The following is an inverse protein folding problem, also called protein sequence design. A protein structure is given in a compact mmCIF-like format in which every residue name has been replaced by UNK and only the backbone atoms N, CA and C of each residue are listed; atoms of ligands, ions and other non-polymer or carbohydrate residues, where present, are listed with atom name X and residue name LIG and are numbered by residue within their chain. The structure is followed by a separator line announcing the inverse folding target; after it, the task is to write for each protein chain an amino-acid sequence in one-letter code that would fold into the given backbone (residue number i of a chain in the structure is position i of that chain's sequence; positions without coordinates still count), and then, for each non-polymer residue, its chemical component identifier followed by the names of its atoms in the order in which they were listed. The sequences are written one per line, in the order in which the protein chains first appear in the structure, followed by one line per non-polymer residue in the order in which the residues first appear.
data_IF_016608790927
#
_entry.id   IF_016608790927
#
_cell.length_a   1.000
_cell.length_b   1.000
_cell.length_c   1.000
_cell.angle_alpha   90.00
_cell.angle_beta   90.00
_cell.angle_gamma   90.00
#
_symmetry.space_group_name_H-M   'P 1'
#
loop_
_entity.id
_entity.type
_entity.pdbx_description
1 polymer ?
#
# COMPACT_ATOMS: atom_id res chain seq x y z
N UNK A 1 -6.83 -62.45 11.53
CA UNK A 1 -5.54 -63.05 11.28
C UNK A 1 -4.68 -62.58 10.74
N UNK A 2 -2.93 -62.32 11.18
CA UNK A 2 -1.82 -62.02 10.33
C UNK A 2 -1.73 -60.22 10.43
N UNK A 3 -0.46 -59.83 11.13
CA UNK A 3 0.38 -58.71 11.15
C UNK A 3 1.55 -59.25 9.95
N UNK A 4 2.45 -57.99 9.67
CA UNK A 4 3.34 -58.47 9.32
C UNK A 4 4.60 -56.90 8.91
N UNK A 5 4.09 -55.91 9.76
CA UNK A 5 5.93 -55.56 9.75
C UNK A 5 6.90 -55.16 8.54
N UNK A 6 7.42 -54.15 8.39
CA UNK A 6 8.72 -53.09 8.62
C UNK A 6 9.83 -54.25 8.24
N UNK A 7 10.60 -53.60 7.67
CA UNK A 7 11.77 -53.91 7.50
C UNK A 7 12.92 -52.06 7.22
N UNK A 8 13.87 -52.09 8.02
CA UNK A 8 14.49 -50.83 8.51
C UNK A 8 15.92 -51.71 8.06
N UNK A 9 16.58 -50.66 8.10
CA UNK A 9 18.72 -50.90 7.91
C UNK A 9 19.00 -51.29 6.74
N UNK A 10 20.52 -49.97 6.22
CA UNK A 10 21.05 -50.84 5.35
C UNK A 10 22.11 -49.44 5.28
N UNK A 11 23.07 -49.22 6.52
CA UNK A 11 24.10 -48.45 7.12
C UNK A 11 25.28 -49.23 5.48
N UNK A 12 26.22 -48.03 5.09
CA UNK A 12 27.51 -48.38 4.70
C UNK A 12 28.30 -47.43 4.84
N UNK A 13 29.21 -47.22 5.89
CA UNK A 13 30.16 -45.98 6.11
C UNK A 13 31.59 -46.29 4.86
N UNK A 14 31.42 -45.36 4.30
CA UNK A 14 33.04 -45.16 3.69
C UNK A 14 33.40 -43.82 3.97
N UNK A 15 35.06 -43.75 4.76
CA UNK A 15 35.98 -42.84 4.62
C UNK A 15 36.63 -43.20 3.99
N UNK A 16 37.01 -41.80 3.04
CA UNK A 16 37.95 -41.70 2.10
C UNK A 16 38.38 -39.90 2.22
N UNK A 17 39.47 -39.91 2.91
CA UNK A 17 40.24 -38.88 2.77
C UNK A 17 40.96 -38.12 1.70
N UNK A 18 40.12 -36.89 1.40
CA UNK A 18 41.27 -36.16 0.29
C UNK A 18 41.44 -34.77 0.59
N UNK A 19 41.94 -34.63 0.70
CA UNK A 19 43.51 -33.37 1.21
C UNK A 19 43.46 -32.71 -0.27
N UNK A 20 43.07 -31.14 -0.54
CA UNK A 20 43.18 -30.69 -1.87
C UNK A 20 43.66 -29.16 -1.23
N UNK A 21 44.36 -28.56 -0.89
CA UNK A 21 45.27 -27.11 -1.73
C UNK A 21 44.25 -25.72 -1.80
N UNK A 22 44.87 -24.97 -0.69
CA UNK A 22 44.83 -23.63 -0.37
C UNK A 22 45.00 -23.20 -1.80
N UNK A 23 44.31 -22.84 -2.91
CA UNK A 23 44.34 -21.73 -3.92
C UNK A 23 44.15 -20.27 -3.30
N UNK A 24 44.80 -19.55 -3.22
CA UNK A 24 45.10 -18.04 -3.31
C UNK A 24 44.61 -17.53 -4.91
N UNK A 25 42.90 -17.72 -4.98
CA UNK A 25 42.37 -17.14 -6.34
C UNK A 25 42.04 -15.44 -5.68
N UNK A 26 42.80 -15.13 -6.40
CA UNK A 26 42.96 -13.50 -6.58
C UNK A 26 41.32 -12.53 -6.18
N UNK A 27 40.19 -11.54 -4.98
CA UNK A 27 39.53 -11.36 -5.28
C UNK A 27 39.12 -10.64 -6.82
N UNK A 28 37.91 -11.27 -7.14
CA UNK A 28 37.31 -10.24 -8.18
C UNK A 28 36.86 -9.50 -7.80
N UNK A 29 37.61 -8.06 -8.57
CA UNK A 29 37.55 -6.59 -7.60
C UNK A 29 35.52 -6.41 -8.53
N UNK A 30 34.85 -6.37 -7.21
CA UNK A 30 33.61 -5.79 -7.77
C UNK A 30 33.41 -4.76 -8.22
N UNK A 31 33.28 -4.95 -9.57
CA UNK A 31 32.97 -4.10 -10.77
C UNK A 31 31.17 -3.26 -10.26
N UNK A 32 31.60 -2.39 -9.88
CA UNK A 32 30.01 -1.88 -9.94
C UNK A 32 29.32 -1.63 -11.07
N UNK A 33 28.52 -2.61 -11.13
CA UNK A 33 27.44 -3.17 -11.76
C UNK A 33 26.25 -1.99 -11.26
N UNK A 34 26.31 -0.90 -12.33
CA UNK A 34 24.97 0.13 -12.60
C UNK A 34 24.01 -0.84 -12.55
N UNK A 35 22.65 -0.67 -11.80
CA UNK A 35 21.59 -1.39 -11.84
C UNK A 35 20.80 -1.10 -13.50
N UNK A 36 21.21 -2.27 -14.48
CA UNK A 36 20.42 -2.08 -15.79
C UNK A 36 19.37 -2.24 -15.71
N UNK A 37 18.76 -0.94 -16.11
CA UNK A 37 17.52 -0.91 -16.72
C UNK A 37 15.70 -1.69 -15.89
N UNK A 38 15.93 -0.78 -15.24
CA UNK A 38 14.45 -1.21 -14.59
C UNK A 38 13.46 -0.12 -16.13
N UNK A 39 12.95 -1.76 -16.30
CA UNK A 39 11.76 -1.19 -17.80
C UNK A 39 10.65 -0.91 -16.76
N UNK A 40 10.99 0.69 -17.52
CA UNK A 40 10.40 1.49 -17.65
C UNK A 40 8.58 0.95 -17.96
N UNK A 41 7.72 0.52 -17.36
CA UNK A 41 6.68 0.22 -17.52
C UNK A 41 5.77 1.19 -18.22
N UNK A 42 5.72 1.73 -19.34
CA UNK A 42 5.34 3.41 -19.39
C UNK A 42 4.12 2.98 -19.05
N UNK A 43 4.29 3.84 -17.37
CA UNK A 43 2.53 3.80 -16.74
C UNK A 43 1.74 5.06 -17.54
N UNK A 44 0.65 4.74 -17.82
CA UNK A 44 -0.41 5.55 -18.69
C UNK A 44 -0.79 6.54 -16.98
N UNK A 45 -0.19 7.51 -17.27
CA UNK A 45 -0.85 8.51 -16.24
C UNK A 45 -1.95 9.53 -17.05
N UNK A 46 -1.96 10.07 -16.39
CA UNK A 46 -3.30 11.40 -16.53
C UNK A 46 -3.34 12.17 -14.87
N UNK A 47 -3.47 13.49 -15.98
CA UNK A 47 -2.83 14.81 -14.91
C UNK A 47 -3.63 15.65 -14.65
N UNK A 48 -3.71 16.54 -13.59
CA UNK A 48 -4.37 17.44 -13.78
C UNK A 48 -3.63 18.63 -12.84
N UNK A 49 -3.22 20.00 -13.99
CA UNK A 49 -2.21 20.45 -13.21
C UNK A 49 -2.57 22.01 -13.15
N UNK A 50 -2.35 22.57 -12.38
CA UNK A 50 -2.65 24.43 -12.36
C UNK A 50 -0.93 25.24 -11.92
N UNK A 51 -0.91 26.37 -11.17
CA UNK A 51 0.03 27.40 -11.36
C UNK A 51 0.55 26.36 -9.97
N UNK A 52 0.03 25.68 -9.23
CA UNK A 52 1.10 25.62 -7.63
C UNK A 52 0.85 23.91 -7.41
N UNK A 53 0.02 23.62 -8.00
CA UNK A 53 -0.25 21.95 -7.75
C UNK A 53 0.06 21.30 -8.58
N UNK A 54 0.37 19.85 -9.04
CA UNK A 54 0.18 18.77 -10.07
C UNK A 54 -0.14 17.50 -9.40
N UNK A 55 -1.63 16.99 -9.56
CA UNK A 55 -1.95 15.67 -9.70
C UNK A 55 -1.87 14.74 -10.73
N UNK A 56 -1.11 13.55 -10.47
CA UNK A 56 -0.79 12.78 -11.18
C UNK A 56 -1.57 11.43 -10.46
N UNK A 57 -2.45 10.94 -11.60
CA UNK A 57 -2.88 9.86 -11.17
C UNK A 57 -2.48 8.69 -11.94
N UNK A 58 -1.93 7.02 -11.59
CA UNK A 58 -1.97 5.99 -12.40
C UNK A 58 -3.29 5.89 -12.66
N UNK A 59 -3.50 5.25 -14.20
CA UNK A 59 -4.52 4.66 -14.60
C UNK A 59 -5.15 3.09 -14.45
N UNK A 60 -4.05 2.44 -14.30
CA UNK A 60 -3.73 1.05 -14.01
C UNK A 60 -4.64 1.00 -12.45
N UNK A 61 -4.07 2.13 -11.49
CA UNK A 61 -4.50 1.66 -9.84
C UNK A 61 -5.65 2.39 -9.13
N UNK A 62 -5.63 3.54 -10.12
CA UNK A 62 -6.78 4.87 -9.87
C UNK A 62 -5.92 5.39 -7.97
N UNK A 63 -4.81 4.79 -8.09
CA UNK A 63 -3.78 5.91 -6.92
C UNK A 63 -3.23 7.58 -7.52
N UNK A 64 -3.08 8.41 -7.04
CA UNK A 64 -2.83 9.55 -7.05
C UNK A 64 -1.96 10.25 -6.31
N UNK A 65 -0.58 11.08 -6.61
CA UNK A 65 0.47 11.52 -6.03
C UNK A 65 0.01 13.02 -6.03
N UNK A 66 0.52 14.15 -5.47
CA UNK A 66 0.31 15.57 -5.69
C UNK A 66 1.46 15.95 -4.75
N UNK A 67 2.16 17.12 -5.92
CA UNK A 67 3.12 17.48 -6.01
C UNK A 67 2.90 19.24 -6.32
N UNK A 68 3.04 19.84 -4.72
CA UNK A 68 3.42 21.00 -4.64
C UNK A 68 4.55 21.63 -5.46
N UNK A 69 3.96 22.69 -5.69
CA UNK A 69 5.40 23.02 -6.90
C UNK A 69 5.65 24.29 -6.12
N UNK A 70 5.87 25.19 -5.14
CA UNK A 70 6.37 25.73 -4.56
C UNK A 70 7.80 25.29 -3.54
N UNK A 71 7.38 24.12 -3.19
CA UNK A 71 8.30 23.43 -2.24
C UNK A 71 8.82 22.54 -2.62
N UNK A 72 8.46 22.13 -3.77
CA UNK A 72 8.46 21.00 -4.19
C UNK A 72 8.12 19.43 -3.91
N UNK A 73 7.30 19.59 -2.96
CA UNK A 73 7.05 18.58 -1.76
C UNK A 73 6.11 17.58 -2.39
N UNK A 74 6.32 16.42 -2.67
CA UNK A 74 5.50 15.51 -3.63
C UNK A 74 4.70 14.42 -1.98
N UNK A 75 3.35 14.35 -2.14
CA UNK A 75 2.71 13.75 -1.45
C UNK A 75 2.24 12.56 -2.62
N UNK A 76 2.68 11.42 -2.07
CA UNK A 76 2.72 9.74 -2.37
C UNK A 76 1.28 9.12 -2.60
N UNK A 77 1.03 8.69 -3.17
CA UNK A 77 -0.30 7.28 -3.00
C UNK A 77 0.13 6.64 -1.63
N UNK A 78 -0.43 5.65 -1.33
CA UNK A 78 -0.53 4.75 -0.56
C UNK A 78 1.27 3.32 -0.86
N UNK A 79 1.74 3.81 0.32
CA UNK A 79 3.04 3.30 0.35
C UNK A 79 3.25 1.86 0.39
N UNK A 80 1.97 1.09 0.94
CA UNK A 80 2.12 -0.18 1.19
C UNK A 80 1.79 -1.02 0.39
N UNK A 81 0.67 -0.50 -0.11
CA UNK A 81 -0.11 -1.85 -1.11
C UNK A 81 -0.67 -0.92 -2.57
N UNK A 82 -0.13 0.17 -2.63
CA UNK A 82 -0.98 0.66 -3.78
C UNK A 82 -2.01 0.80 -4.06
N UNK A 83 -2.62 1.16 -2.80
CA UNK A 83 -4.26 1.12 -2.92
C UNK A 83 -4.95 2.69 -3.15
N UNK A 84 -5.45 2.72 -3.88
CA UNK A 84 -6.46 3.92 -4.08
C UNK A 84 -7.21 3.97 -2.85
N UNK A 85 -8.35 2.70 -2.77
CA UNK A 85 -9.16 2.85 -1.48
C UNK A 85 -8.97 1.71 -0.85
N UNK A 86 -9.26 1.50 0.37
CA UNK A 86 -9.71 0.30 1.08
C UNK A 86 -11.41 0.00 1.26
N UNK A 87 -12.00 -0.68 0.91
CA UNK A 87 -13.63 -0.92 0.91
C UNK A 87 -13.73 -2.40 1.75
N UNK A 88 -14.74 -2.22 2.84
CA UNK A 88 -15.10 -3.20 3.49
C UNK A 88 -16.68 -4.04 2.83
N UNK A 89 -16.61 -5.43 2.24
CA UNK A 89 -17.86 -5.66 1.64
C UNK A 89 -18.05 -7.22 2.67
N UNK A 90 -19.72 -7.08 2.90
CA UNK A 90 -20.25 -7.93 3.28
C UNK A 90 -21.35 -8.17 2.38
N UNK A 91 -21.98 -9.62 3.32
CA UNK A 91 -23.25 -10.54 2.48
C UNK A 91 -22.43 -11.55 1.36
N UNK A 92 -23.45 -12.02 0.76
CA UNK A 92 -23.11 -13.01 0.10
C UNK A 92 -22.74 -14.32 0.55
N UNK A 93 -23.00 -14.76 1.41
CA UNK A 93 -21.92 -15.81 2.52
C UNK A 93 -21.08 -15.93 3.00
N UNK A 94 -20.34 -14.32 2.96
CA UNK A 94 -19.01 -14.27 3.44
C UNK A 94 -19.04 -12.94 4.77
N UNK A 95 -18.20 -13.69 5.29
CA UNK A 95 -17.49 -12.63 6.20
C UNK A 95 -17.38 -11.65 6.25
N UNK A 96 -17.60 -10.47 6.70
CA UNK A 96 -16.73 -9.32 6.30
C UNK A 96 -15.49 -9.07 6.12
N UNK A 97 -14.57 -8.68 4.75
CA UNK A 97 -13.66 -8.64 4.17
C UNK A 97 -13.14 -7.36 3.71
N UNK A 98 -12.08 -6.62 3.90
CA UNK A 98 -11.38 -5.22 3.71
C UNK A 98 -10.93 -5.68 2.23
N UNK A 99 -10.93 -5.00 1.29
CA UNK A 99 -10.42 -5.50 -0.03
C UNK A 99 -9.74 -3.97 -0.77
N UNK A 100 -8.66 -4.38 -1.55
CA UNK A 100 -8.07 -2.67 -2.33
C UNK A 100 -8.81 -2.50 -2.98
N UNK A 101 -9.51 -1.77 -3.82
CA UNK A 101 -10.19 -1.14 -4.81
C UNK A 101 -9.41 -1.28 -5.84
N UNK A 102 -7.97 -1.19 -5.66
CA UNK A 102 -7.18 -1.38 -7.12
C UNK A 102 -6.38 -2.03 -7.62
N UNK A 103 -6.68 -3.20 -7.02
CA UNK A 103 -6.55 -4.73 -7.26
C UNK A 103 -7.52 -5.43 -8.27
N UNK A 104 -8.42 -4.57 -8.58
CA UNK A 104 -9.56 -5.36 -9.66
C UNK A 104 -9.28 -5.01 -10.97
N UNK A 105 -10.44 -6.22 -12.25
CA UNK A 105 -9.74 -6.32 -13.55
C UNK A 105 -10.00 -4.77 -14.04
N UNK A 106 -11.26 -3.82 -13.71
CA UNK A 106 -11.87 -2.91 -14.28
C UNK A 106 -11.60 -1.64 -13.58
N UNK A 107 -10.59 -0.62 -14.18
CA UNK A 107 -10.56 0.76 -13.56
C UNK A 107 -10.68 1.58 -14.90
N UNK A 108 -11.33 2.37 -14.65
CA UNK A 108 -12.16 3.46 -15.79
C UNK A 108 -11.41 4.64 -15.19
N UNK A 109 -10.14 5.03 -15.83
CA UNK A 109 -9.71 6.56 -15.39
C UNK A 109 -10.07 7.52 -15.95
N UNK A 110 -11.21 8.35 -16.18
CA UNK A 110 -11.73 9.50 -17.64
C UNK A 110 -11.22 10.86 -17.05
N UNK A 111 -11.40 11.46 -17.92
CA UNK A 111 -10.84 13.41 -18.15
C UNK A 111 -12.24 13.99 -18.19
N UNK A 112 -12.68 14.21 -16.99
CA UNK A 112 -14.41 14.54 -17.50
C UNK A 112 -14.26 16.44 -17.99
N UNK A 113 -13.53 16.78 -17.47
CA UNK A 113 -13.07 18.19 -18.28
C UNK A 113 -11.55 18.52 -17.44
N UNK A 114 -11.24 19.46 -18.26
CA UNK A 114 -9.73 20.12 -17.98
C UNK A 114 -9.28 19.76 -16.22
N UNK A 115 -10.24 20.13 -15.54
CA UNK A 115 -9.70 20.36 -14.00
C UNK A 115 -10.51 19.29 -13.07
N UNK A 116 -11.07 18.27 -13.76
CA UNK A 116 -12.01 17.09 -13.34
C UNK A 116 -11.42 15.25 -13.58
N UNK A 117 -10.90 14.99 -12.94
CA UNK A 117 -10.37 13.33 -13.07
C UNK A 117 -11.77 12.71 -12.88
N UNK A 118 -12.40 12.11 -13.17
CA UNK A 118 -13.64 10.46 -12.53
C UNK A 118 -12.75 9.53 -12.56
N UNK A 119 -13.14 8.58 -11.63
CA UNK A 119 -12.50 7.28 -11.50
C UNK A 119 -13.51 6.40 -11.00
N UNK A 120 -13.57 5.48 -11.81
CA UNK A 120 -14.79 4.31 -11.68
C UNK A 120 -13.90 2.75 -11.52
N UNK A 121 -13.96 2.45 -10.12
CA UNK A 121 -13.88 1.03 -9.80
C UNK A 121 -14.84 -0.13 -9.88
N UNK A 122 -14.65 -1.12 -10.89
CA UNK A 122 -15.98 -2.22 -10.77
C UNK A 122 -15.42 -3.36 -9.92
N UNK A 123 -16.57 -4.44 -10.05
CA UNK A 123 -16.58 -5.54 -9.23
C UNK A 123 -15.12 -6.06 -9.11
N UNK A 124 -14.90 -6.01 -7.49
CA UNK A 124 -13.61 -5.72 -6.52
C UNK A 124 -13.69 -8.16 -6.45
N UNK A 125 -12.63 -7.75 -6.55
CA UNK A 125 -12.14 -9.20 -5.86
C UNK A 125 -12.01 -9.35 -4.79
N UNK A 126 -12.54 -10.12 -4.10
CA UNK A 126 -12.62 -10.96 -2.97
C UNK A 126 -11.59 -11.74 -2.64
N UNK A 127 -11.48 -12.75 -1.41
CA UNK A 127 -10.77 -13.69 -1.04
C UNK A 127 -11.64 -15.10 -1.97
N UNK A 128 -10.30 -15.50 -2.26
CA UNK A 128 -10.49 -16.98 -3.19
C UNK A 128 -11.30 -16.36 -4.32
N UNK A 129 -10.52 -15.33 -5.09
CA UNK A 129 -10.88 -14.71 -6.24
C UNK A 129 -12.19 -14.67 -6.47
N UNK A 130 -13.18 -14.36 -5.39
CA UNK A 130 -14.58 -14.30 -5.64
C UNK A 130 -14.97 -13.01 -6.44
N UNK A 131 -15.01 -12.52 -7.80
CA UNK A 131 -15.91 -11.10 -8.09
C UNK A 131 -17.09 -10.93 -7.56
N UNK A 132 -16.94 -9.29 -6.65
CA UNK A 132 -18.27 -9.10 -6.55
C UNK A 132 -19.06 -7.81 -7.27
N UNK A 133 -19.73 -8.97 -8.32
CA UNK A 133 -20.26 -8.45 -9.58
C UNK A 133 -21.67 -7.19 -9.10
N UNK A 134 -21.37 -6.73 -9.70
CA UNK A 134 -22.42 -5.33 -9.77
C UNK A 134 -21.97 -4.38 -8.01
N UNK A 135 -20.70 -4.44 -7.32
CA UNK A 135 -20.14 -3.34 -6.67
C UNK A 135 -19.27 -2.78 -7.39
N UNK A 136 -19.93 -1.38 -7.53
CA UNK A 136 -19.17 -0.14 -8.42
C UNK A 136 -18.92 1.00 -7.55
N UNK A 137 -17.70 1.61 -7.73
CA UNK A 137 -17.72 3.06 -6.63
C UNK A 137 -16.93 3.88 -7.74
N UNK A 138 -17.49 5.02 -8.07
CA UNK A 138 -17.17 6.30 -8.79
C UNK A 138 -16.79 7.67 -7.81
N UNK A 139 -15.46 7.67 -7.76
CA UNK A 139 -14.91 8.73 -7.32
C UNK A 139 -14.84 10.05 -8.38
N UNK A 140 -13.86 11.45 -8.07
CA UNK A 140 -13.90 12.30 -8.68
C UNK A 140 -12.58 13.07 -7.75
N UNK A 141 -11.55 13.52 -8.77
CA UNK A 141 -10.75 14.65 -8.16
C UNK A 141 -10.85 15.84 -9.27
N UNK A 142 -11.35 16.91 -8.06
CA UNK A 142 -11.72 18.05 -8.97
C UNK A 142 -10.14 19.56 -7.96
N UNK A 143 -9.89 19.73 -9.41
CA UNK A 143 -8.48 20.23 -8.86
C UNK A 143 -9.17 22.01 -9.29
N UNK A 144 -8.53 22.57 -8.50
CA UNK A 144 -8.68 24.07 -8.60
C UNK A 144 -8.09 25.27 -9.23
N UNK A 145 -8.23 26.07 -10.69
CA UNK A 145 -8.00 26.61 -11.48
C UNK A 145 -6.98 27.60 -11.07
N UNK A 146 -6.47 28.11 -10.00
CA UNK A 146 -6.36 29.37 -9.67
C UNK A 146 -5.53 29.23 -8.12
N UNK A 147 -6.32 28.02 -7.25
CA UNK A 147 -5.39 27.85 -5.60
C UNK A 147 -5.04 26.01 -6.07
N UNK A 148 -4.37 26.11 -4.63
CA UNK A 148 -3.52 24.84 -4.37
C UNK A 148 -4.52 23.98 -4.40
N UNK A 149 -5.57 24.05 -4.47
CA UNK A 149 -6.76 22.85 -3.77
C UNK A 149 -6.93 21.93 -4.67
N UNK A 150 -7.59 20.69 -3.95
CA UNK A 150 -7.82 19.76 -4.40
C UNK A 150 -8.95 18.65 -3.52
N UNK A 151 -10.16 19.17 -3.90
CA UNK A 151 -11.32 18.24 -3.75
C UNK A 151 -11.18 16.87 -4.22
N UNK A 152 -11.36 16.15 -3.47
CA UNK A 152 -11.42 14.35 -3.42
C UNK A 152 -12.97 13.70 -3.00
N UNK A 153 -13.36 13.38 -3.92
CA UNK A 153 -15.07 13.35 -3.42
C UNK A 153 -15.49 11.80 -4.28
N UNK A 154 -16.23 10.82 -3.38
CA UNK A 154 -16.83 9.59 -3.89
C UNK A 154 -18.14 10.17 -4.19
N UNK A 155 -18.70 10.20 -5.21
CA UNK A 155 -20.02 10.56 -6.25
C UNK A 155 -20.96 9.60 -6.29
N UNK A 156 -20.83 8.21 -6.49
CA UNK A 156 -21.32 6.94 -6.24
C UNK A 156 -20.91 5.90 -5.75
N UNK A 157 -21.90 4.88 -5.39
CA UNK A 157 -21.37 3.55 -5.33
C UNK A 157 -22.86 2.79 -5.53
N UNK A 158 -22.52 1.65 -5.66
CA UNK A 158 -23.59 0.32 -5.80
C UNK A 158 -22.82 -0.97 -5.15
N UNK A 159 -23.78 -1.27 -4.46
CA UNK A 159 -22.93 -2.35 -3.76
C UNK A 159 -23.71 -4.00 -4.08
N UNK A 160 -24.56 -4.05 -5.39
CA UNK A 160 -25.18 -4.93 -5.90
C UNK A 160 -25.72 -5.94 -4.58
N UNK A 161 -25.36 -7.07 -4.78
CA UNK A 161 -26.09 -8.29 -3.82
C UNK A 161 -25.11 -8.17 -2.39
N UNK A 162 -24.43 -7.38 -2.20
CA UNK A 162 -23.41 -6.95 -1.21
C UNK A 162 -24.21 -6.34 -0.74
N UNK A 163 -23.33 -6.15 1.11
CA UNK A 163 -23.09 -4.97 1.83
C UNK A 163 -21.82 -3.95 1.80
N UNK A 164 -21.83 -2.96 1.29
CA UNK A 164 -20.47 -1.85 1.58
C UNK A 164 -20.80 -1.42 3.17
N UNK A 165 -19.67 -1.66 4.11
CA UNK A 165 -19.75 -1.32 5.40
C UNK A 165 -19.13 0.34 5.66
N UNK A 166 -17.45 0.19 5.16
CA UNK A 166 -16.58 1.13 5.21
C UNK A 166 -15.73 0.96 4.15
N UNK A 167 -15.44 2.59 3.76
CA UNK A 167 -14.36 3.18 2.50
C UNK A 167 -13.52 4.12 3.16
N UNK A 168 -12.24 3.41 3.01
CA UNK A 168 -11.25 5.05 3.41
C UNK A 168 -10.60 5.05 1.83
N UNK A 169 -11.12 6.43 1.46
CA UNK A 169 -10.60 6.79 0.52
C UNK A 169 -10.07 8.35 0.46
N UNK A 170 -9.27 9.09 0.28
CA UNK A 170 -8.12 8.16 -0.21
C UNK A 170 -7.62 7.40 0.41
N UNK A 171 -7.24 5.71 0.19
CA UNK A 171 -6.46 4.89 1.34
C UNK A 171 -4.70 5.56 1.28
N UNK A 172 -4.28 5.66 2.63
CA UNK A 172 -3.13 5.92 3.34
C UNK A 172 -2.12 7.36 2.53
N UNK A 173 -3.11 8.12 2.08
CA UNK A 173 -2.48 9.15 1.16
C UNK A 173 -1.55 10.37 2.04
N UNK A 174 -1.10 11.34 1.73
CA UNK A 174 -0.31 12.49 2.68
C UNK A 174 0.03 11.64 3.99
N UNK A 175 0.74 10.60 3.62
CA UNK A 175 1.84 10.30 4.92
C UNK A 175 2.60 10.50 4.94
N UNK A 176 3.52 10.87 6.21
CA UNK A 176 4.46 11.20 6.60
C UNK A 176 5.66 9.95 6.82
N UNK A 177 6.84 10.07 6.33
CA UNK A 177 7.47 8.79 6.38
C UNK A 177 8.34 8.81 7.40
N UNK A 178 8.34 8.03 8.76
CA UNK A 178 8.90 8.10 10.31
C UNK A 178 11.05 8.23 9.95
N UNK A 179 10.64 8.79 10.97
CA UNK A 179 12.53 9.37 10.97
C UNK A 179 12.97 10.09 9.87
N UNK A 180 11.94 10.27 8.89
CA UNK A 180 12.82 10.98 7.52
C UNK A 180 12.21 12.36 7.19
N UNK A 181 11.13 12.53 7.72
CA UNK A 181 9.79 13.65 7.64
C UNK A 181 10.03 13.96 8.76
N UNK A 182 10.41 15.30 8.84
CA UNK A 182 10.04 16.22 10.05
C UNK A 182 8.76 17.10 10.39
N UNK A 183 8.20 16.23 10.91
CA UNK A 183 6.65 17.22 10.43
C UNK A 183 5.56 16.35 11.65
N UNK A 184 4.21 16.51 11.97
CA UNK A 184 3.46 16.01 13.15
C UNK A 184 2.04 15.75 11.90
N UNK A 185 1.22 14.56 12.44
CA UNK A 185 -0.56 14.45 12.09
C UNK A 185 -0.88 15.80 12.66
N UNK A 186 -1.56 16.36 12.58
CA UNK A 186 -2.48 17.28 13.64
C UNK A 186 -4.06 16.57 13.62
N UNK A 187 -4.34 16.43 14.58
CA UNK A 187 -5.54 15.74 15.07
C UNK A 187 -6.54 16.36 16.00
N UNK A 188 -7.91 17.15 15.50
CA UNK A 188 -8.70 18.26 16.25
C UNK A 188 -9.11 17.35 17.18
N UNK A 189 -8.71 16.29 18.36
CA UNK A 189 -9.06 15.57 19.46
C UNK A 189 -9.29 16.45 20.65
N UNK A 190 -10.71 17.00 20.69
CA UNK A 190 -10.70 18.33 21.60
C UNK A 190 -10.42 19.21 21.70
N UNK A 191 -9.41 19.59 22.83
CA UNK A 191 -8.45 20.83 22.17
C UNK A 191 -6.99 20.72 21.34
N UNK A 192 -7.23 19.66 20.73
CA UNK A 192 -6.06 19.30 19.59
C UNK A 192 -5.21 18.25 20.02
N UNK A 193 -3.90 17.32 19.36
CA UNK A 193 -3.07 16.80 19.25
C UNK A 193 -2.63 17.06 18.30
N UNK A 194 -1.20 16.96 18.32
CA UNK A 194 0.34 16.38 17.32
C UNK A 194 0.33 15.24 17.59
N UNK A 195 0.58 14.47 16.48
CA UNK A 195 1.51 13.19 16.46
C UNK A 195 2.57 13.47 15.56
N UNK A 196 4.24 13.92 16.02
CA UNK A 196 4.96 13.66 15.66
C UNK A 196 5.76 11.90 15.09
N UNK A 197 5.96 12.66 13.35
CA UNK A 197 6.77 11.69 12.81
C UNK A 197 7.78 11.19 13.11
N UNK A 198 9.07 11.76 14.13
CA UNK A 198 10.14 11.09 14.23
C UNK A 198 10.36 11.45 15.42
N UNK A 199 11.46 10.65 16.13
CA UNK A 199 11.57 10.24 17.62
C UNK A 199 12.42 11.53 17.99
N UNK A 200 12.01 12.20 19.10
CA UNK A 200 12.10 13.37 20.04
C UNK A 200 13.07 13.05 21.05
N UNK A 201 14.24 13.84 21.87
CA UNK A 201 14.43 13.69 23.21
C UNK A 201 13.40 13.86 23.99
N UNK A 202 12.70 13.25 25.30
CA UNK A 202 11.70 13.35 26.28
C UNK A 202 12.57 12.73 27.48
N UNK A 203 11.28 13.12 28.49
CA UNK A 203 11.81 12.17 29.82
C UNK A 203 12.24 10.98 29.69
N UNK A 204 12.59 9.88 30.17
CA UNK A 204 12.96 8.66 29.71
C UNK A 204 11.82 7.54 30.27
N UNK A 205 10.93 7.84 30.84
CA UNK A 205 9.48 7.62 31.38
C UNK A 205 8.61 7.28 30.33
N UNK A 206 8.68 8.45 29.67
CA UNK A 206 7.84 8.91 28.43
C UNK A 206 8.25 8.45 27.16
N UNK A 207 8.88 8.03 27.24
CA UNK A 207 10.05 7.49 25.98
C UNK A 207 10.00 6.40 25.56
N UNK A 208 10.04 5.34 26.94
CA UNK A 208 9.74 3.77 27.28
C UNK A 208 8.46 3.87 26.46
N UNK A 209 7.24 4.59 27.14
CA UNK A 209 5.83 4.19 26.91
C UNK A 209 5.56 4.31 25.29
N UNK A 210 5.93 5.05 25.10
CA UNK A 210 5.77 5.73 23.41
C UNK A 210 6.62 4.58 22.30
N UNK A 211 7.63 4.11 23.09
CA UNK A 211 8.51 2.59 22.03
C UNK A 211 7.93 1.36 22.23
N UNK A 212 6.73 0.69 23.80
CA UNK A 212 6.16 -0.06 23.92
C UNK A 212 4.97 0.24 23.06
N UNK A 213 5.27 -0.64 21.84
CA UNK A 213 3.77 -0.90 21.29
C UNK A 213 3.04 -1.93 22.32
N UNK A 214 1.66 -1.74 22.19
CA UNK A 214 0.97 -2.73 23.19
C UNK A 214 1.08 -4.22 22.98
N UNK A 215 1.71 -5.02 24.12
CA UNK A 215 1.92 -6.59 23.67
C UNK A 215 0.33 -6.66 24.21
N UNK A 216 -0.12 -7.47 23.17
CA UNK A 216 -1.77 -7.88 23.12
C UNK A 216 -1.39 -9.19 24.23
N UNK A 217 -2.25 -8.43 25.39
CA UNK A 217 -2.05 -9.52 26.52
C UNK A 217 -3.07 -10.63 25.93
N UNK A 218 -2.77 -11.39 25.47
CA UNK A 218 -3.51 -13.15 24.74
C UNK A 218 -4.24 -13.11 26.04
N UNK A 219 -5.69 -13.57 25.15
CA UNK A 219 -7.04 -13.89 26.66
C UNK A 219 -6.38 -14.69 27.73
N UNK A 220 -6.78 -13.91 28.51
CA UNK A 220 -6.46 -15.05 30.38
C UNK A 220 -7.77 -15.85 29.91
N UNK A 221 -7.36 -17.30 29.69
CA UNK A 221 -7.92 -18.10 30.32
C UNK A 221 -8.29 -18.25 31.57
#
# INVERSE_FOLDING_TARGET
MKRKQSNINGGVAWYTLIGILLTLGAMPAYANGEPEGAHTKKTSEMVLENRTVKVTVDQRTGSFAVLEKTSGQLWKSDPWEDAAGLMEVNGGGIKGQTVNISKIKDIRVTQKSKWVIGIEFENPILEGNVVAEGVRVQTELRLDADEGSLDVAVVAWEAGKYRLSDLRYPARAFSLETDVDRGAVVIPQKQGMISPSYIFPMNGGLFAAGTMLPMSRGPRG
#
